data_IF_374495244781
#
_entry.id   IF_374495244781
#
_cell.length_a   1.000
_cell.length_b   1.000
_cell.length_c   1.000
_cell.angle_alpha   90.00
_cell.angle_beta   90.00
_cell.angle_gamma   90.00
#
_symmetry.space_group_name_H-M   'P 1'
#
loop_
_entity.id
_entity.type
_entity.pdbx_description
1 polymer ?
#
# COMPACT_ATOMS: atom_id res chain seq x y z
N UNK A 1 -4.46 3.91 14.01
CA UNK A 1 -4.11 2.96 14.62
C UNK A 1 -5.25 2.34 15.79
N UNK A 2 -5.08 3.13 16.71
CA UNK A 2 -5.96 2.97 17.87
C UNK A 2 -7.58 2.97 17.20
N UNK A 3 -7.77 3.68 16.34
CA UNK A 3 -9.72 3.83 15.79
C UNK A 3 -9.42 2.65 15.32
N UNK A 4 -9.07 2.30 14.03
CA UNK A 4 -9.00 0.76 13.46
C UNK A 4 -9.86 -0.62 14.45
N UNK A 5 -9.11 -0.44 15.58
CA UNK A 5 -9.94 -1.53 15.90
C UNK A 5 -10.60 -1.42 17.63
N UNK A 6 -10.42 0.63 18.07
CA UNK A 6 -11.69 0.83 18.84
C UNK A 6 -13.24 0.88 18.53
N UNK A 7 -13.03 1.06 16.89
CA UNK A 7 -14.63 1.31 15.98
C UNK A 7 -14.85 -0.23 16.29
N UNK A 8 -14.31 -1.04 16.20
CA UNK A 8 -14.68 -2.56 15.87
C UNK A 8 -14.92 -3.26 17.58
N UNK A 9 -14.08 -2.84 18.21
CA UNK A 9 -14.30 -3.25 19.91
C UNK A 9 -15.23 -2.77 20.38
N UNK A 10 -15.65 -1.38 20.20
CA UNK A 10 -17.50 -1.00 20.63
C UNK A 10 -18.81 -1.89 20.39
N UNK A 11 -18.22 -3.28 19.47
CA UNK A 11 -19.74 -3.61 18.93
C UNK A 11 -19.63 -5.19 18.94
N UNK A 12 -18.52 -5.61 19.22
CA UNK A 12 -17.99 -6.97 18.83
C UNK A 12 -17.86 -7.74 20.57
N UNK A 13 -18.25 -8.63 21.20
CA UNK A 13 -18.45 -9.26 22.41
C UNK A 13 -17.31 -10.16 22.57
N UNK A 14 -16.15 -10.11 22.12
CA UNK A 14 -15.07 -11.06 21.59
C UNK A 14 -13.66 -10.31 21.98
N UNK A 15 -13.55 -10.03 22.98
CA UNK A 15 -12.27 -9.29 23.17
C UNK A 15 -10.85 -10.08 23.60
N UNK A 16 -10.22 -10.11 22.64
CA UNK A 16 -8.66 -9.93 22.95
C UNK A 16 -8.16 -8.88 23.10
N UNK A 17 -7.54 -9.01 24.57
CA UNK A 17 -6.70 -7.69 24.84
C UNK A 17 -5.56 -7.49 24.18
N UNK A 18 -5.58 -6.05 23.81
CA UNK A 18 -4.22 -5.78 23.26
C UNK A 18 -4.12 -4.35 23.51
N UNK A 19 -2.88 -4.15 23.27
CA UNK A 19 -2.36 -2.09 23.43
C UNK A 19 -1.33 -2.03 22.35
N UNK A 20 -1.26 -0.83 22.20
CA UNK A 20 0.15 -0.26 21.39
C UNK A 20 1.13 0.24 22.22
N UNK A 21 2.23 -0.40 21.83
CA UNK A 21 3.54 0.12 22.47
C UNK A 21 4.35 1.17 21.62
N UNK A 22 4.90 2.32 21.74
CA UNK A 22 5.89 2.91 20.79
C UNK A 22 6.85 2.82 21.03
N UNK A 23 7.36 2.77 22.62
CA UNK A 23 9.04 2.50 22.87
C UNK A 23 8.49 1.14 23.49
N UNK A 24 9.78 -0.16 23.79
CA UNK A 24 9.95 -1.03 24.37
C UNK A 24 9.37 -1.00 25.71
N UNK A 25 9.44 -0.06 26.80
CA UNK A 25 9.33 0.19 27.91
C UNK A 25 7.80 0.14 27.76
N UNK A 26 6.91 0.83 26.71
CA UNK A 26 5.65 1.16 26.63
C UNK A 26 5.22 -0.40 26.03
N UNK A 27 6.12 -1.34 25.68
CA UNK A 27 5.66 -2.92 25.64
C UNK A 27 5.92 -3.68 26.44
N UNK A 28 6.70 -3.74 27.68
CA UNK A 28 6.11 -4.00 28.78
C UNK A 28 5.28 -3.92 29.58
N UNK A 29 5.10 -2.66 29.88
CA UNK A 29 4.07 -1.68 30.68
C UNK A 29 2.42 -2.52 30.24
N UNK A 30 2.36 -2.54 28.85
CA UNK A 30 1.38 -3.40 27.83
C UNK A 30 1.15 -5.10 28.27
N UNK A 31 2.54 -5.40 28.50
CA UNK A 31 2.10 -7.26 28.47
C UNK A 31 1.79 -7.18 30.03
N UNK A 32 2.32 -6.45 31.07
CA UNK A 32 1.92 -6.50 32.66
C UNK A 32 0.37 -5.85 32.43
N UNK A 33 -0.06 -4.88 31.82
CA UNK A 33 -1.40 -5.39 32.07
C UNK A 33 -2.05 -5.80 31.62
N UNK A 34 -1.56 -6.21 30.51
CA UNK A 34 -2.63 -7.92 30.01
C UNK A 34 -2.61 -9.01 30.75
N UNK A 35 -1.64 -8.92 31.62
CA UNK A 35 -1.14 -10.16 32.92
C UNK A 35 -2.31 -9.77 33.73
N UNK A 36 -2.28 -8.64 33.84
CA UNK A 36 -3.30 -8.65 34.94
C UNK A 36 -5.35 -8.80 34.76
N UNK A 37 -5.43 -8.47 33.59
CA UNK A 37 -6.40 -8.83 32.47
C UNK A 37 -7.03 -9.98 32.54
N UNK A 38 -5.62 -10.83 32.43
CA UNK A 38 -6.19 -12.68 32.24
C UNK A 38 -6.90 -13.32 33.56
N UNK A 39 -7.87 -14.11 33.16
CA UNK A 39 -8.40 -14.43 34.51
C UNK A 39 -7.17 -15.29 35.17
N UNK A 40 -7.31 -15.78 36.12
CA UNK A 40 -6.18 -16.73 37.57
C UNK A 40 -6.79 -17.48 37.33
N UNK A 41 -6.98 -18.40 36.36
CA UNK A 41 -7.40 -20.46 36.29
C UNK A 41 -6.34 -20.75 37.24
N UNK A 42 -6.97 -21.86 38.06
CA UNK A 42 -5.54 -22.39 39.28
C UNK A 42 -5.28 -23.48 38.63
N UNK A 43 -4.11 -23.59 38.31
CA UNK A 43 -3.42 -24.80 38.02
C UNK A 43 -2.49 -24.34 36.25
N UNK A 44 -3.55 -23.31 35.81
CA UNK A 44 -2.34 -23.02 34.65
C UNK A 44 -2.57 -21.30 34.26
N UNK A 45 -1.02 -21.03 34.54
CA UNK A 45 -0.64 -19.51 34.24
C UNK A 45 -0.03 -19.66 32.89
N UNK A 46 -1.10 -19.54 31.84
CA UNK A 46 -0.63 -18.73 30.23
C UNK A 46 -0.73 -17.39 29.92
N UNK A 47 0.74 -17.26 30.20
CA UNK A 47 0.84 -15.44 30.68
C UNK A 47 1.88 -15.18 28.95
N UNK A 48 1.52 -16.06 27.97
CA UNK A 48 2.25 -16.03 26.83
C UNK A 48 1.37 -14.48 26.31
N UNK A 49 1.84 -14.00 25.60
CA UNK A 49 1.71 -12.69 24.30
C UNK A 49 1.91 -13.35 23.24
N UNK A 50 1.58 -11.99 22.33
CA UNK A 50 2.70 -12.19 21.20
C UNK A 50 2.47 -10.37 20.96
N UNK A 51 3.72 -10.17 20.63
CA UNK A 51 4.23 -8.98 19.90
C UNK A 51 4.42 -8.89 18.68
N UNK A 52 3.80 -7.83 17.79
CA UNK A 52 3.16 -7.67 16.30
C UNK A 52 3.60 -6.51 15.65
N UNK A 53 4.47 -6.65 14.77
CA UNK A 53 5.36 -5.02 14.23
C UNK A 53 4.13 -4.21 13.38
N UNK A 54 4.13 -3.58 13.66
CA UNK A 54 3.02 -2.50 12.99
C UNK A 54 3.01 -1.48 11.70
N UNK A 55 3.01 -2.76 10.65
CA UNK A 55 2.97 -2.17 9.23
C UNK A 55 2.28 -2.15 8.57
N UNK A 56 1.99 -1.62 7.59
CA UNK A 56 0.24 -1.54 6.63
C UNK A 56 0.73 -2.87 6.09
N UNK A 57 1.61 -3.58 5.55
CA UNK A 57 1.98 -4.74 4.52
C UNK A 57 1.50 -5.71 5.45
N UNK A 58 1.33 -6.71 4.51
CA UNK A 58 1.00 -7.99 5.01
C UNK A 58 2.57 -8.99 5.36
N UNK A 59 2.26 -10.40 5.81
CA UNK A 59 3.06 -11.09 5.47
C UNK A 59 4.14 -11.18 6.71
N UNK A 60 3.63 -10.53 7.53
CA UNK A 60 4.98 -9.87 8.48
C UNK A 60 5.29 -11.10 9.29
N UNK A 61 4.50 -12.38 10.04
CA UNK A 61 4.86 -13.46 10.33
C UNK A 61 6.04 -14.27 9.53
N UNK A 62 6.25 -14.17 8.33
CA UNK A 62 6.83 -14.80 7.74
C UNK A 62 8.54 -13.72 7.38
N UNK A 63 8.17 -12.43 7.59
CA UNK A 63 9.22 -11.32 7.17
C UNK A 63 10.30 -11.15 8.41
N UNK A 64 11.41 -10.73 7.98
CA UNK A 64 12.17 -10.73 9.09
C UNK A 64 12.59 -8.67 9.01
N UNK A 65 13.50 -8.53 9.86
CA UNK A 65 14.35 -7.14 9.70
C UNK A 65 15.30 -7.26 9.46
N UNK A 66 15.55 -5.60 8.78
CA UNK A 66 16.69 -6.04 7.70
C UNK A 66 18.23 -5.52 9.05
N UNK A 67 17.87 -4.95 10.16
CA UNK A 67 18.88 -5.06 10.81
C UNK A 67 19.24 -6.05 12.13
N UNK A 68 18.09 -6.76 12.25
CA UNK A 68 17.91 -7.95 13.06
C UNK A 68 17.26 -9.17 11.78
N UNK A 69 18.31 -9.88 11.46
CA UNK A 69 17.71 -11.13 10.22
C UNK A 69 16.67 -12.17 10.75
N UNK A 70 17.15 -12.39 12.09
CA UNK A 70 16.85 -13.59 12.78
C UNK A 70 15.52 -13.12 13.79
N UNK A 71 15.07 -12.07 13.62
CA UNK A 71 13.29 -11.64 13.95
C UNK A 71 12.56 -11.32 13.07
N UNK A 72 11.76 -11.83 13.33
CA UNK A 72 10.03 -12.14 12.91
C UNK A 72 9.25 -10.63 13.00
N UNK A 73 8.91 -9.99 12.11
CA UNK A 73 7.55 -9.66 12.21
C UNK A 73 6.10 -9.56 13.54
N UNK A 74 6.42 -11.02 13.63
CA UNK A 74 5.30 -11.23 14.49
C UNK A 74 5.58 -12.64 15.22
N UNK A 75 5.93 -12.53 16.81
CA UNK A 75 6.34 -13.73 17.49
C UNK A 75 5.45 -13.39 19.06
N UNK A 76 5.69 -14.96 19.78
CA UNK A 76 5.25 -15.28 20.91
C UNK A 76 5.88 -14.63 21.76
N UNK A 77 5.58 -14.32 23.20
CA UNK A 77 6.45 -13.89 23.96
C UNK A 77 6.06 -14.16 25.43
N UNK A 78 6.75 -14.62 26.55
CA UNK A 78 6.39 -15.20 27.68
C UNK A 78 6.49 -14.51 28.65
N UNK A 79 7.24 -13.34 28.74
CA UNK A 79 7.64 -12.35 29.59
C UNK A 79 7.08 -11.21 29.33
N UNK A 80 6.89 -9.94 30.37
CA UNK A 80 7.42 -8.62 29.90
C UNK A 80 8.25 -8.00 30.02
N UNK A 81 9.69 -8.90 30.46
CA UNK A 81 10.67 -8.15 29.89
C UNK A 81 11.02 -8.80 28.97
N UNK A 82 10.69 -9.93 28.39
CA UNK A 82 11.01 -10.66 26.42
C UNK A 82 10.39 -9.57 25.55
N UNK A 83 9.40 -9.51 25.96
CA UNK A 83 7.97 -8.00 25.04
C UNK A 83 9.17 -6.85 24.77
N UNK A 84 10.08 -6.31 25.79
CA UNK A 84 10.99 -4.94 25.91
C UNK A 84 12.18 -5.65 25.13
N UNK A 85 12.55 -6.56 25.24
CA UNK A 85 13.76 -6.61 24.51
C UNK A 85 13.13 -6.95 22.90
N UNK A 86 12.37 -7.64 22.51
CA UNK A 86 11.95 -8.42 21.65
C UNK A 86 11.16 -6.68 21.13
N UNK A 87 10.56 -5.64 21.35
CA UNK A 87 10.34 -4.54 21.15
C UNK A 87 11.28 -3.63 20.52
N UNK A 88 12.61 -3.31 21.50
CA UNK A 88 13.68 -2.58 21.16
C UNK A 88 14.22 -3.09 20.08
N UNK A 89 13.97 -4.42 19.60
CA UNK A 89 14.54 -5.02 18.09
C UNK A 89 13.90 -4.59 17.06
N UNK A 90 12.44 -4.27 17.28
CA UNK A 90 11.58 -3.76 16.43
C UNK A 90 11.07 -2.77 15.85
N UNK A 91 11.57 -2.03 17.00
CA UNK A 91 10.67 -0.05 17.27
C UNK A 91 11.98 0.32 16.55
N UNK A 92 12.15 0.94 15.51
CA UNK A 92 13.09 1.58 15.04
C UNK A 92 13.72 0.82 13.58
N UNK A 93 13.13 -0.50 13.39
CA UNK A 93 13.91 -1.35 12.49
C UNK A 93 13.31 -1.19 11.13
N UNK A 94 13.86 -1.88 9.85
CA UNK A 94 13.03 -2.05 9.28
C UNK A 94 12.86 -3.51 8.83
N UNK A 95 10.93 -3.78 8.41
CA UNK A 95 10.80 -4.79 8.47
C UNK A 95 10.53 -5.19 6.84
N UNK A 96 10.76 -6.23 6.01
CA UNK A 96 10.86 -6.66 4.92
C UNK A 96 9.87 -7.92 5.06
N UNK A 97 9.19 -7.85 3.99
CA UNK A 97 8.15 -9.08 3.41
C UNK A 97 8.00 -8.86 2.21
N UNK A 98 6.79 -9.79 1.63
CA UNK A 98 6.76 -10.45 0.49
C UNK A 98 6.08 -9.21 -0.41
N UNK A 99 5.42 -8.55 0.43
CA UNK A 99 5.02 -7.56 0.21
C UNK A 99 5.44 -5.90 -0.11
N UNK A 100 6.23 -5.66 1.00
CA UNK A 100 7.20 -4.21 0.68
C UNK A 100 8.43 -4.58 -0.09
N UNK A 101 8.57 -5.29 -0.78
CA UNK A 101 10.31 -5.79 -1.48
C UNK A 101 11.29 -5.53 -0.57
N UNK A 102 12.34 -5.17 -1.10
CA UNK A 102 13.82 -5.14 -0.58
C UNK A 102 14.13 -3.87 0.33
N UNK A 103 13.11 -2.83 0.02
CA UNK A 103 13.33 -1.45 0.66
C UNK A 103 12.27 -1.79 1.89
N UNK A 104 11.42 -2.66 2.35
CA UNK A 104 10.79 -2.98 3.46
C UNK A 104 10.07 -1.47 4.07
N UNK A 105 9.63 -1.80 5.47
CA UNK A 105 8.76 -0.81 6.20
C UNK A 105 9.11 -0.65 7.37
N UNK A 106 9.18 0.56 7.87
CA UNK A 106 9.86 1.45 9.12
C UNK A 106 8.48 0.83 9.60
N UNK A 107 9.15 0.09 11.02
CA UNK A 107 8.50 -0.17 12.10
C UNK A 107 8.63 0.98 13.69
N UNK A 108 7.03 1.66 13.53
CA UNK A 108 7.35 2.45 14.39
C UNK A 108 6.48 2.09 15.58
N UNK A 109 6.19 1.32 15.83
CA UNK A 109 5.37 0.67 17.05
C UNK A 109 5.03 -0.68 16.80
N UNK A 110 4.43 -1.78 17.55
CA UNK A 110 4.36 -3.01 18.26
C UNK A 110 3.05 -2.62 18.65
N UNK A 111 2.66 -3.64 18.64
CA UNK A 111 1.11 -3.89 19.18
C UNK A 111 1.43 -5.46 19.93
N UNK A 112 1.36 -5.54 21.11
CA UNK A 112 1.19 -6.68 22.00
C UNK A 112 -0.18 -7.01 22.46
N UNK A 113 -0.49 -8.14 22.15
CA UNK A 113 -2.16 -8.78 22.50
C UNK A 113 -1.45 -9.94 23.54
N UNK A 114 -2.59 -10.29 24.13
CA UNK A 114 -2.57 -11.87 24.47
C UNK A 114 -2.20 -12.70 23.42
N UNK A 115 -1.93 -13.86 23.30
CA UNK A 115 -1.77 -15.32 22.80
C UNK A 115 -3.22 -15.77 23.40
N UNK A 116 -4.45 -15.90 21.94
CA UNK A 116 -4.85 -16.93 21.77
C UNK A 116 -4.98 -18.19 21.49
N UNK A 117 -5.80 -19.28 22.13
CA UNK A 117 -5.45 -20.47 21.51
C UNK A 117 -6.89 -21.32 20.97
N UNK A 118 -6.55 -21.35 19.42
CA UNK A 118 -7.95 -21.79 18.15
C UNK A 118 -7.68 -22.98 18.50
N UNK A 119 -8.49 -23.90 18.30
CA UNK A 119 -9.55 -24.71 18.08
C UNK A 119 -9.20 -24.72 16.51
N UNK A 120 -10.03 -23.79 15.70
CA UNK A 120 -10.37 -23.64 14.07
C UNK A 120 -10.24 -22.36 14.08
N UNK A 121 -9.19 -22.11 12.58
CA UNK A 121 -8.92 -20.66 11.88
C UNK A 121 -9.83 -20.59 11.30
N UNK A 122 -10.62 -19.94 10.88
CA UNK A 122 -11.75 -19.32 9.57
C UNK A 122 -11.43 -18.42 8.99
N UNK A 123 -11.84 -17.78 7.64
CA UNK A 123 -11.68 -17.03 7.05
C UNK A 123 -12.48 -15.99 6.05
N UNK A 124 -12.54 -14.79 6.51
CA UNK A 124 -13.68 -14.63 6.11
C UNK A 124 -13.39 -13.01 4.96
N UNK A 125 -13.51 -12.12 4.17
CA UNK A 125 -13.20 -11.15 3.54
C UNK A 125 -14.72 -10.65 2.72
N UNK A 126 -14.76 -9.24 2.31
CA UNK A 126 -15.65 -8.58 1.99
C UNK A 126 -14.97 -7.28 0.88
N UNK A 127 -15.34 -6.95 -0.36
CA UNK A 127 -14.66 -6.75 -1.56
C UNK A 127 -15.75 -6.38 -1.96
N UNK A 128 -15.52 -5.05 -3.10
CA UNK A 128 -16.04 -4.62 -4.10
C UNK A 128 -15.87 -5.61 -5.40
N UNK A 129 -17.33 -6.18 -5.89
CA UNK A 129 -17.17 -6.43 -7.31
C UNK A 129 -17.29 -6.03 -8.35
N UNK A 130 -16.24 -5.69 -9.37
CA UNK A 130 -15.94 -4.37 -9.89
C UNK A 130 -17.06 -4.80 -11.45
N UNK A 131 -17.04 -6.34 -11.35
CA UNK A 131 -17.44 -7.30 -12.70
C UNK A 131 -19.04 -7.09 -12.69
N UNK A 132 -20.01 -7.35 -11.69
CA UNK A 132 -21.01 -7.46 -11.18
C UNK A 132 -21.39 -6.49 -10.83
N UNK A 133 -20.89 -5.67 -10.34
CA UNK A 133 -21.24 -4.15 -9.74
C UNK A 133 -21.87 -4.15 -8.06
N UNK A 134 -21.58 -4.48 -7.22
CA UNK A 134 -21.82 -4.99 -5.80
C UNK A 134 -20.38 -5.42 -5.10
N UNK A 135 -21.10 -6.39 -4.15
CA UNK A 135 -20.20 -6.61 -2.89
C UNK A 135 -20.53 -8.00 -2.87
N UNK A 136 -18.87 -8.58 -2.65
CA UNK A 136 -18.26 -10.05 -2.51
C UNK A 136 -17.84 -10.12 -1.29
N UNK A 137 -18.70 -10.78 -1.08
CA UNK A 137 -17.97 -11.78 0.63
C UNK A 137 -17.47 -13.65 0.48
N UNK A 138 -16.26 -13.24 0.85
CA UNK A 138 -15.21 -14.99 0.58
C UNK A 138 -15.08 -15.50 2.06
N UNK A 139 -16.00 -16.42 1.71
CA UNK A 139 -15.74 -17.37 3.37
C UNK A 139 -14.53 -18.19 2.92
N UNK A 140 -14.16 -18.84 3.74
CA UNK A 140 -13.22 -20.48 4.40
C UNK A 140 -13.63 -20.57 5.62
N UNK A 141 -13.77 -22.29 5.73
CA UNK A 141 -13.36 -23.30 7.22
C UNK A 141 -11.90 -23.32 7.39
N UNK A 142 -11.03 -22.92 6.60
CA UNK A 142 -9.51 -22.85 6.67
C UNK A 142 -9.55 -21.43 7.18
N UNK A 143 -8.76 -21.10 8.18
CA UNK A 143 -7.67 -19.93 7.99
C UNK A 143 -6.80 -19.04 7.07
N UNK A 144 -6.76 -19.93 5.90
CA UNK A 144 -5.51 -19.36 5.10
C UNK A 144 -6.17 -19.98 3.85
N UNK A 145 -6.16 -18.50 2.72
CA UNK A 145 -6.07 -18.96 1.69
C UNK A 145 -5.24 -18.74 1.04
N UNK A 146 -4.07 -19.34 -0.03
CA UNK A 146 -3.41 -19.77 -0.37
C UNK A 146 -3.75 -19.00 -2.21
N UNK A 147 -3.12 -17.71 -2.57
CA UNK A 147 -3.41 -17.29 -4.03
C UNK A 147 -4.11 -17.93 -4.67
N UNK A 148 -2.99 -19.49 -4.91
CA UNK A 148 -2.68 -20.68 -6.15
C UNK A 148 -4.05 -21.43 -5.91
N UNK A 149 -5.38 -20.98 -4.74
CA UNK A 149 -6.19 -22.22 -4.11
C UNK A 149 -7.51 -21.62 -4.28
N UNK A 150 -7.84 -20.22 -4.98
CA UNK A 150 -9.32 -19.74 -5.90
C UNK A 150 -10.09 -21.17 -5.93
N UNK A 151 -9.58 -22.00 -6.56
CA UNK A 151 -10.28 -23.31 -6.78
C UNK A 151 -10.18 -24.18 -5.09
N UNK A 152 -10.24 -24.17 -4.20
CA UNK A 152 -10.51 -25.15 -3.22
C UNK A 152 -12.63 -25.22 -2.93
N UNK A 153 -12.70 -26.26 -2.97
CA UNK A 153 -13.82 -26.83 -2.49
C UNK A 153 -14.22 -26.21 -1.34
N UNK A 154 -13.08 -25.65 -0.25
CA UNK A 154 -14.18 -24.87 1.17
C UNK A 154 -14.16 -23.30 0.76
N UNK A 155 -13.61 -22.60 0.10
CA UNK A 155 -13.92 -21.30 -0.20
C UNK A 155 -15.29 -21.29 -0.88
N UNK A 156 -16.17 -20.62 -0.16
CA UNK A 156 -17.64 -20.62 -0.72
C UNK A 156 -17.22 -18.36 -0.94
N UNK A 157 -18.41 -18.19 -2.17
CA UNK A 157 -18.16 -16.71 -2.70
C UNK A 157 -19.55 -16.10 -2.97
N UNK A 158 -20.12 -15.12 -1.92
CA UNK A 158 -21.27 -14.73 -1.97
C UNK A 158 -21.23 -13.43 -2.26
N UNK A 159 -22.20 -13.39 -3.72
CA UNK A 159 -22.53 -11.82 -4.11
C UNK A 159 -23.72 -11.43 -3.45
N UNK A 160 -23.74 -10.14 -3.00
CA UNK A 160 -25.03 -9.21 -2.31
C UNK A 160 -24.82 -7.90 -3.21
N UNK A 161 -26.20 -7.58 -3.60
CA UNK A 161 -26.39 -6.20 -4.04
C UNK A 161 -26.55 -5.59 -3.18
N UNK A 162 -25.86 -4.00 -3.91
CA UNK A 162 -25.96 -3.30 -2.15
C UNK A 162 -27.36 -2.46 -2.08
N UNK A 163 -28.40 -3.02 -3.07
CA UNK A 163 -29.93 -2.85 -2.56
C UNK A 163 -30.83 -3.49 -1.51
N UNK A 164 -30.14 -5.11 -2.03
CA UNK A 164 -30.87 -5.97 -1.14
C UNK A 164 -30.03 -5.94 0.15
N UNK A 165 -28.83 -5.66 0.31
CA UNK A 165 -27.76 -6.02 1.59
C UNK A 165 -27.85 -7.94 1.49
N UNK A 166 -27.44 -8.30 2.79
CA UNK A 166 -27.58 -9.53 2.97
C UNK A 166 -29.15 -10.14 4.24
N UNK A 167 -29.43 -10.38 3.09
CA UNK A 167 -30.66 -10.87 3.14
C UNK A 167 -30.57 -12.08 4.52
N UNK A 168 -31.92 -12.57 5.15
CA UNK A 168 -32.12 -13.74 5.94
C UNK A 168 -31.30 -14.99 5.44
N UNK A 169 -31.60 -15.32 4.11
CA UNK A 169 -31.24 -16.46 3.51
C UNK A 169 -29.77 -16.38 3.10
N UNK A 170 -29.08 -15.06 2.40
CA UNK A 170 -27.94 -14.84 2.28
C UNK A 170 -27.27 -14.92 3.32
N UNK A 171 -27.59 -14.79 4.80
CA UNK A 171 -27.01 -14.42 5.99
C UNK A 171 -26.56 -16.04 6.13
N UNK A 172 -27.82 -16.60 6.20
CA UNK A 172 -27.69 -18.70 6.43
C UNK A 172 -27.07 -19.05 5.81
N UNK A 173 -26.88 -18.77 3.86
CA UNK A 173 -26.00 -19.16 3.36
C UNK A 173 -24.32 -18.94 3.82
N UNK A 174 -24.27 -17.67 3.94
CA UNK A 174 -22.80 -17.49 4.29
C UNK A 174 -22.33 -18.06 5.72
N UNK A 175 -22.95 -18.05 6.42
CA UNK A 175 -22.95 -19.05 7.63
C UNK A 175 -22.58 -20.96 7.47
N UNK A 176 -23.29 -20.88 6.80
CA UNK A 176 -23.10 -22.51 6.52
C UNK A 176 -21.89 -22.58 5.72
N UNK A 177 -21.06 -21.97 5.24
CA UNK A 177 -19.94 -22.11 4.40
C UNK A 177 -18.60 -21.92 5.35
N UNK A 178 -18.69 -21.39 6.69
CA UNK A 178 -18.13 -21.34 7.79
C UNK A 178 -17.79 -23.06 8.57
N UNK A 179 -18.98 -23.80 7.78
CA UNK A 179 -19.03 -25.28 8.46
C UNK A 179 -18.55 -25.45 9.89
N UNK A 180 -19.46 -25.20 10.78
CA UNK A 180 -19.24 -25.15 12.07
C UNK A 180 -20.35 -25.55 12.71
N UNK A 181 -20.71 -25.88 13.62
CA UNK A 181 -22.10 -26.22 14.37
C UNK A 181 -22.82 -25.16 14.63
N UNK A 182 -24.34 -25.83 14.51
CA UNK A 182 -25.40 -24.72 14.78
C UNK A 182 -25.49 -23.86 16.08
N UNK A 183 -24.47 -24.31 16.54
CA UNK A 183 -24.80 -23.50 18.12
C UNK A 183 -23.77 -22.07 17.90
N UNK A 184 -22.68 -22.27 16.55
CA UNK A 184 -22.20 -20.93 16.53
C UNK A 184 -22.94 -19.96 15.63
N UNK A 185 -23.89 -20.33 15.23
CA UNK A 185 -24.74 -19.33 14.21
C UNK A 185 -25.25 -18.08 14.31
N UNK A 186 -25.79 -18.15 15.90
CA UNK A 186 -25.73 -16.83 16.42
C UNK A 186 -24.84 -15.83 16.64
N UNK A 187 -23.91 -16.39 16.76
CA UNK A 187 -22.07 -15.32 17.24
C UNK A 187 -21.63 -15.32 15.70
N UNK A 188 -21.75 -16.50 14.92
CA UNK A 188 -21.65 -15.40 13.08
C UNK A 188 -22.54 -14.69 12.65
N UNK A 189 -23.65 -14.71 12.62
CA UNK A 189 -24.81 -13.68 12.32
C UNK A 189 -24.57 -12.37 12.75
N UNK A 190 -24.19 -12.26 13.92
CA UNK A 190 -23.80 -10.50 14.31
C UNK A 190 -22.21 -10.69 14.24
N UNK A 191 -21.17 -11.37 14.22
CA UNK A 191 -20.11 -11.12 13.34
C UNK A 191 -19.87 -10.61 11.75
N UNK A 192 -20.85 -10.98 10.78
CA UNK A 192 -21.17 -11.12 10.26
C UNK A 192 -21.68 -9.88 9.31
N UNK A 193 -22.74 -9.78 10.21
CA UNK A 193 -23.80 -8.55 9.93
C UNK A 193 -23.20 -7.59 10.24
N UNK A 194 -21.94 -7.05 11.68
CA UNK A 194 -21.11 -6.23 11.71
C UNK A 194 -19.93 -5.89 11.12
N UNK A 195 -19.23 -7.02 10.38
CA UNK A 195 -18.04 -6.86 9.45
C UNK A 195 -18.93 -6.36 8.71
N UNK A 196 -19.82 -6.64 7.79
CA UNK A 196 -20.81 -5.84 7.02
C UNK A 196 -21.27 -4.65 6.58
N UNK A 197 -21.42 -4.18 8.14
CA UNK A 197 -21.84 -2.89 8.17
C UNK A 197 -21.34 -1.53 8.69
N UNK A 198 -19.79 -2.44 9.17
CA UNK A 198 -18.43 -1.30 9.54
C UNK A 198 -17.88 -1.56 7.41
N UNK A 199 -17.81 -2.46 6.78
CA UNK A 199 -17.47 -2.29 5.53
C UNK A 199 -18.48 -0.83 4.79
N UNK A 200 -19.75 -1.04 4.73
CA UNK A 200 -20.38 -0.30 4.14
C UNK A 200 -20.69 1.59 5.12
N UNK A 201 -20.13 1.46 6.11
CA UNK A 201 -20.29 2.56 6.89
C UNK A 201 -18.84 3.51 6.65
N UNK A 202 -18.23 2.91 6.75
CA UNK A 202 -16.37 3.56 6.37
C UNK A 202 -15.60 3.56 5.21
N UNK A 203 -16.93 3.41 4.08
CA UNK A 203 -16.63 3.43 2.58
C UNK A 203 -15.48 2.62 2.40
N UNK A 204 -15.49 1.38 2.73
CA UNK A 204 -14.09 0.14 2.70
C UNK A 204 -14.47 -0.23 0.85
N UNK A 205 -13.17 -0.28 0.67
CA UNK A 205 -12.95 -1.01 -0.49
C UNK A 205 -12.87 -2.49 -0.45
N UNK A 206 -12.37 -3.17 0.80
CA UNK A 206 -11.68 -4.28 1.35
C UNK A 206 -11.90 -4.48 2.93
N UNK A 207 -12.61 -5.65 2.81
CA UNK A 207 -11.98 -5.82 4.76
C UNK A 207 -11.87 -7.04 4.46
N UNK A 208 -11.18 -7.92 5.57
CA UNK A 208 -10.84 -9.14 5.42
C UNK A 208 -10.16 -9.23 7.21
N UNK A 209 -10.69 -10.09 7.53
CA UNK A 209 -10.52 -10.74 8.68
C UNK A 209 -9.82 -12.31 8.30
N UNK A 210 -8.65 -12.24 9.15
CA UNK A 210 -7.84 -13.93 8.67
C UNK A 210 -6.25 -13.18 9.91
N UNK A 211 -6.70 -14.40 11.30
CA UNK A 211 -8.21 -16.05 11.01
C UNK A 211 -9.08 -15.50 11.86
N UNK A 212 -10.42 -15.67 11.48
CA UNK A 212 -11.52 -15.73 12.31
C UNK A 212 -11.28 -16.74 13.35
N UNK A 213 -11.10 -16.96 14.68
CA UNK A 213 -10.48 -17.84 15.46
C UNK A 213 -11.88 -18.60 16.03
N UNK A 214 -11.90 -19.80 16.46
CA UNK A 214 -12.59 -20.04 17.15
C UNK A 214 -11.38 -20.61 18.07
N UNK A 215 -12.00 -20.60 19.54
CA UNK A 215 -10.49 -20.65 20.87
C UNK A 215 -11.52 -21.79 21.33
N UNK A 216 -10.12 -22.52 22.00
CA UNK A 216 -10.23 -23.11 22.78
C UNK A 216 -11.37 -23.38 24.03
N UNK A 217 -11.97 -22.26 24.30
CA UNK A 217 -13.69 -22.19 25.16
C UNK A 217 -14.73 -21.58 24.07
N UNK A 218 -14.53 -22.19 23.14
CA UNK A 218 -15.89 -22.29 22.33
C UNK A 218 -16.37 -20.81 21.67
N UNK A 219 -15.48 -19.86 21.75
CA UNK A 219 -15.73 -17.99 22.01
C UNK A 219 -15.08 -18.31 20.00
N UNK A 220 -15.95 -17.58 19.25
CA UNK A 220 -15.48 -17.05 17.79
C UNK A 220 -14.58 -15.43 18.14
N UNK A 221 -13.74 -15.02 18.07
CA UNK A 221 -12.92 -13.96 17.98
C UNK A 221 -12.43 -13.91 16.76
N UNK A 222 -12.25 -12.17 16.53
CA UNK A 222 -11.85 -11.78 15.12
C UNK A 222 -10.04 -11.41 16.17
N UNK A 223 -9.21 -11.94 15.15
CA UNK A 223 -7.63 -12.35 15.96
C UNK A 223 -6.87 -11.24 14.84
N UNK A 224 -6.90 -11.05 13.74
CA UNK A 224 -6.22 -10.02 12.58
C UNK A 224 -7.31 -9.71 11.83
N UNK A 225 -7.47 -8.08 11.43
CA UNK A 225 -8.17 -7.80 10.55
C UNK A 225 -6.95 -6.85 9.33
N UNK A 226 -8.11 -6.41 8.47
CA UNK A 226 -7.36 -5.36 7.44
C UNK A 226 -8.33 -4.94 6.65
N UNK A 227 -8.10 -3.37 7.00
CA UNK A 227 -9.04 -2.63 5.95
C UNK A 227 -8.73 -1.54 4.98
N UNK A 228 -8.98 -2.17 4.21
CA UNK A 228 -8.74 -0.66 2.55
C UNK A 228 -9.94 0.31 3.03
N UNK A 229 -9.67 1.48 2.96
CA UNK A 229 -10.85 3.00 2.73
C UNK A 229 -10.64 3.48 1.35
N UNK A 230 -11.85 3.56 0.80
CA UNK A 230 -11.49 4.19 -0.72
C UNK A 230 -11.16 6.06 -0.14
N UNK A 231 -9.79 6.28 -0.93
CA UNK A 231 -9.57 7.25 -0.80
C UNK A 231 -10.31 8.38 -1.29
N UNK A 232 -11.20 8.33 -2.27
CA UNK A 232 -12.51 9.08 -2.91
C UNK A 232 -12.83 9.40 -1.94
N UNK A 233 -13.16 8.52 -0.64
CA UNK A 233 -14.44 8.88 0.56
C UNK A 233 -13.65 9.73 1.59
N UNK A 234 -12.36 10.61 1.43
CA UNK A 234 -11.78 11.38 2.32
C UNK A 234 -12.59 12.19 3.18
N UNK A 235 -13.20 13.11 2.04
CA UNK A 235 -14.10 14.30 2.21
C UNK A 235 -14.94 13.66 3.38
N UNK A 236 -15.85 12.96 3.83
CA UNK A 236 -16.72 12.85 4.49
C UNK A 236 -16.18 11.50 5.35
N UNK A 237 -15.10 10.61 5.12
CA UNK A 237 -14.53 10.19 6.02
C UNK A 237 -13.20 10.86 6.66
N UNK A 238 -13.97 11.69 7.59
CA UNK A 238 -12.78 12.35 8.02
C UNK A 238 -11.95 12.45 8.99
N UNK A 239 -12.20 11.54 10.35
CA UNK A 239 -11.80 10.80 10.77
C UNK A 239 -10.57 10.26 11.06
N UNK A 240 -11.12 9.03 9.70
CA UNK A 240 -9.90 7.94 8.73
C UNK A 240 -9.36 8.39 8.09
N UNK A 241 -9.52 9.85 7.64
CA UNK A 241 -8.08 10.24 6.98
C UNK A 241 -7.17 11.16 7.64
N UNK A 242 -8.19 11.58 9.08
CA UNK A 242 -6.78 12.08 9.56
C UNK A 242 -5.88 11.48 10.51
N UNK A 243 -5.87 10.12 10.60
CA UNK A 243 -5.27 8.94 11.44
C UNK A 243 -4.50 8.08 10.56
N UNK A 244 -4.81 8.64 9.32
CA UNK A 244 -3.71 8.10 8.41
C UNK A 244 -2.15 8.07 8.46
N UNK A 245 -1.51 6.97 8.81
CA UNK A 245 -0.11 7.10 8.77
C UNK A 245 1.03 7.32 7.77
N UNK A 246 1.74 8.73 7.71
CA UNK A 246 1.96 8.77 6.43
C UNK A 246 3.99 7.90 6.54
N UNK A 247 4.51 7.82 7.92
CA UNK A 247 5.51 7.01 8.09
C UNK A 247 5.56 5.56 6.93
N UNK A 248 4.23 5.21 7.02
CA UNK A 248 4.49 4.05 5.92
C UNK A 248 4.44 4.04 4.58
N UNK A 249 4.47 5.25 4.12
CA UNK A 249 4.47 6.10 2.67
C UNK A 249 6.44 6.16 2.38
N UNK A 250 6.48 6.22 0.81
CA UNK A 250 8.06 6.65 0.38
C UNK A 250 7.48 7.97 0.59
N UNK A 251 8.56 8.92 0.90
CA UNK A 251 8.61 10.49 0.97
C UNK A 251 8.34 11.00 -0.36
N UNK A 252 8.81 10.64 -1.33
CA UNK A 252 8.62 11.06 -3.06
C UNK A 252 6.47 11.15 -2.69
N UNK A 253 6.11 10.01 -2.64
CA UNK A 253 4.74 9.39 -2.66
C UNK A 253 3.84 10.73 -1.76
N UNK A 254 4.35 11.12 -1.06
CA UNK A 254 3.99 12.12 0.44
C UNK A 254 3.83 13.49 -0.24
N UNK A 255 5.32 13.72 -1.05
CA UNK A 255 5.52 15.31 -1.56
C UNK A 255 4.65 15.52 -2.74
N UNK A 256 4.18 14.31 -3.35
CA UNK A 256 3.20 14.15 -4.21
C UNK A 256 1.97 14.32 -4.10
N UNK A 257 1.26 13.81 -2.89
CA UNK A 257 0.15 13.46 -2.39
C UNK A 257 -0.02 15.32 -2.12
N UNK A 258 0.64 15.66 -1.35
CA UNK A 258 0.53 17.27 -1.25
C UNK A 258 0.20 18.15 -2.10
N UNK A 259 1.06 17.55 -3.53
CA UNK A 259 0.60 18.66 -4.81
C UNK A 259 -0.26 17.82 -5.40
N UNK A 260 -1.21 17.03 -5.35
CA UNK A 260 -2.09 16.28 -5.87
C UNK A 260 -1.25 15.61 -7.23
N UNK A 261 -0.56 14.86 -6.62
CA UNK A 261 0.42 13.96 -8.02
C UNK A 261 0.42 12.50 -7.31
N UNK A 262 -0.50 11.91 -9.03
CA UNK A 262 -0.18 10.60 -8.88
C UNK A 262 0.78 9.43 -8.89
N UNK A 263 1.40 9.64 -7.82
CA UNK A 263 3.21 9.09 -7.92
C UNK A 263 3.15 7.63 -7.29
N UNK A 264 4.15 6.88 -7.79
CA UNK A 264 4.43 5.73 -7.15
C UNK A 264 5.86 5.21 -7.24
N UNK A 265 6.52 5.09 -6.36
CA UNK A 265 7.86 4.46 -6.55
C UNK A 265 8.50 3.34 -6.84
N UNK A 266 9.21 3.44 -7.51
CA UNK A 266 9.53 1.90 -8.24
C UNK A 266 11.21 1.62 -8.17
N UNK A 267 11.63 0.59 -8.63
CA UNK A 267 12.84 0.64 -8.57
C UNK A 267 14.52 0.68 -9.18
N UNK A 268 13.58 1.18 -10.61
CA UNK A 268 14.17 1.42 -11.50
C UNK A 268 15.03 3.01 -12.08
N UNK A 269 15.69 3.28 -12.91
CA UNK A 269 16.56 4.31 -13.55
C UNK A 269 16.02 5.74 -14.02
N UNK A 270 14.93 4.94 -14.92
CA UNK A 270 14.37 5.99 -15.85
C UNK A 270 13.29 6.86 -15.19
N UNK A 271 13.50 7.97 -14.40
CA UNK A 271 12.17 8.62 -14.18
C UNK A 271 10.99 9.09 -15.48
N UNK A 272 9.42 9.18 -15.23
CA UNK A 272 8.68 9.44 -15.72
C UNK A 272 7.72 10.63 -15.67
N UNK A 273 7.37 11.45 -16.30
CA UNK A 273 6.47 12.07 -16.11
C UNK A 273 5.24 12.28 -16.99
N UNK A 274 3.93 12.22 -16.93
CA UNK A 274 2.96 11.74 -17.92
C UNK A 274 1.73 11.96 -17.39
N UNK A 275 1.12 12.74 -18.46
CA UNK A 275 -0.59 13.08 -18.39
C UNK A 275 -1.54 12.06 -18.86
N UNK A 276 -2.00 11.27 -17.53
CA UNK A 276 -3.66 10.40 -17.33
C UNK A 276 -2.59 9.07 -17.28
N UNK A 277 -3.39 8.20 -16.24
CA UNK A 277 -2.90 7.35 -15.93
C UNK A 277 -2.78 6.04 -16.76
N UNK A 278 -3.80 6.26 -18.01
CA UNK A 278 -3.60 4.76 -18.73
C UNK A 278 -2.43 5.16 -19.91
N UNK A 279 -1.68 6.32 -19.97
CA UNK A 279 -0.48 6.54 -20.36
C UNK A 279 0.82 6.03 -20.21
N UNK A 280 0.43 6.98 -18.47
CA UNK A 280 1.78 6.64 -17.29
C UNK A 280 2.13 5.49 -17.34
N UNK A 281 1.17 4.23 -17.20
CA UNK A 281 0.83 2.92 -17.49
C UNK A 281 1.69 2.26 -18.70
N UNK A 282 1.36 2.67 -20.12
CA UNK A 282 1.44 2.19 -21.14
C UNK A 282 3.20 2.85 -21.51
N UNK A 283 3.57 4.03 -20.94
CA UNK A 283 4.94 4.38 -20.65
C UNK A 283 5.74 3.13 -20.46
N UNK A 284 5.25 3.48 -18.71
CA UNK A 284 6.11 1.76 -17.97
C UNK A 284 6.37 0.63 -18.81
N UNK A 285 5.28 0.41 -19.34
CA UNK A 285 5.33 -0.84 -19.79
C UNK A 285 6.33 -1.27 -21.22
N UNK A 286 6.05 -0.02 -21.71
CA UNK A 286 6.84 0.12 -22.92
C UNK A 286 8.42 -0.10 -23.00
N UNK A 287 9.02 1.23 -21.46
CA UNK A 287 9.90 1.04 -21.32
C UNK A 287 10.72 -0.14 -20.94
N UNK A 288 9.95 -1.00 -19.75
CA UNK A 288 10.52 -1.89 -19.56
C UNK A 288 9.97 -3.54 -20.30
N UNK A 289 9.08 -3.53 -21.48
CA UNK A 289 9.18 -4.53 -22.50
C UNK A 289 11.03 -4.17 -23.89
N UNK A 290 11.06 -3.23 -23.23
CA UNK A 290 12.43 -2.66 -24.26
C UNK A 290 13.54 -2.65 -23.31
N UNK A 291 13.76 -3.27 -22.01
CA UNK A 291 14.73 -3.86 -21.14
C UNK A 291 15.29 -2.36 -20.47
N UNK A 292 14.61 -1.40 -20.55
CA UNK A 292 14.89 0.05 -19.68
C UNK A 292 13.90 -0.79 -18.38
N UNK A 293 14.33 0.33 -17.11
CA UNK A 293 13.81 0.07 -15.65
C UNK A 293 12.89 1.48 -15.91
N UNK A 294 11.64 1.68 -15.04
CA UNK A 294 11.01 2.46 -14.61
C UNK A 294 11.20 2.72 -13.01
N UNK A 295 11.42 3.85 -13.41
CA UNK A 295 11.84 4.53 -11.77
C UNK A 295 10.58 4.67 -11.20
N UNK A 296 9.40 5.36 -11.43
CA UNK A 296 8.53 5.68 -11.06
C UNK A 296 7.05 5.71 -11.76
N UNK A 297 5.65 5.42 -11.36
CA UNK A 297 4.63 5.97 -11.94
C UNK A 297 4.53 7.30 -11.50
N UNK A 298 4.36 8.26 -12.70
CA UNK A 298 3.97 9.33 -12.42
C UNK A 298 2.19 10.27 -13.41
N UNK A 299 1.70 10.21 -12.86
CA UNK A 299 0.28 10.99 -13.40
C UNK A 299 0.27 12.37 -13.07
N UNK A 300 0.36 13.16 -13.80
CA UNK A 300 0.22 14.82 -13.30
C UNK A 300 -1.12 15.21 -13.59
N UNK A 301 -1.93 14.54 -14.28
CA UNK A 301 -3.40 15.06 -14.98
C UNK A 301 -3.40 15.65 -15.98
N UNK A 302 -4.67 15.67 -16.84
CA UNK A 302 -4.54 15.76 -18.52
C UNK A 302 -4.69 17.57 -18.05
N UNK A 303 -4.62 18.29 -16.91
CA UNK A 303 -4.79 19.90 -16.58
C UNK A 303 -3.81 20.35 -15.54
N UNK A 304 -2.59 19.77 -15.55
CA UNK A 304 -1.96 20.23 -14.33
C UNK A 304 -0.98 21.58 -14.85
N UNK A 305 -1.23 22.40 -13.25
CA UNK A 305 -0.59 23.41 -13.33
C UNK A 305 0.67 23.38 -13.81
N UNK A 306 1.39 24.94 -13.64
CA UNK A 306 2.71 25.37 -13.51
C UNK A 306 3.11 24.82 -12.09
N UNK A 307 2.58 24.85 -10.95
CA UNK A 307 3.67 24.30 -9.86
C UNK A 307 3.27 23.05 -9.41
N UNK A 308 2.53 22.05 -10.27
CA UNK A 308 2.32 20.70 -10.11
C UNK A 308 3.20 20.21 -10.94
N UNK A 309 3.68 20.53 -12.17
CA UNK A 309 4.85 20.46 -12.99
C UNK A 309 5.69 20.56 -12.33
N UNK A 310 6.17 21.64 -11.69
CA UNK A 310 7.18 22.25 -10.53
C UNK A 310 7.71 21.13 -9.86
N UNK A 311 6.73 20.76 -9.37
CA UNK A 311 6.46 19.89 -7.80
C UNK A 311 7.02 18.23 -8.27
N UNK A 312 6.53 17.90 -9.69
CA UNK A 312 6.83 16.89 -10.51
C UNK A 312 8.44 15.98 -10.78
N UNK A 313 8.72 17.49 -11.28
CA UNK A 313 10.21 17.96 -11.86
C UNK A 313 11.25 18.17 -10.54
N UNK A 314 10.75 18.60 -9.46
CA UNK A 314 11.14 18.63 -8.37
C UNK A 314 11.74 16.88 -7.63
N UNK A 315 10.52 16.57 -7.86
CA UNK A 315 10.81 14.65 -6.71
C UNK A 315 11.87 14.13 -7.69
N UNK A 316 11.47 14.29 -8.95
CA UNK A 316 12.39 12.95 -10.38
C UNK A 316 13.89 13.68 -10.26
N UNK A 317 13.65 15.38 -10.57
CA UNK A 317 15.34 15.32 -10.16
C UNK A 317 16.30 15.36 -9.20
N UNK A 318 15.44 15.06 -7.89
CA UNK A 318 16.13 14.74 -6.56
C UNK A 318 16.13 13.33 -6.18
N UNK A 319 15.69 12.29 -6.98
CA UNK A 319 15.55 11.34 -7.25
C UNK A 319 17.71 10.55 -7.40
N UNK A 320 18.03 10.18 -6.72
CA UNK A 320 19.64 9.56 -7.16
C UNK A 320 19.50 8.43 -7.64
N UNK A 321 18.40 7.57 -8.11
CA UNK A 321 18.76 6.75 -8.89
C UNK A 321 18.25 6.50 -10.63
N UNK A 322 17.36 8.19 -10.24
CA UNK A 322 16.89 8.21 -11.91
C UNK A 322 18.55 8.93 -12.72
N UNK A 323 18.52 8.43 -13.49
CA UNK A 323 19.36 8.73 -14.25
C UNK A 323 19.10 9.84 -15.83
N UNK A 324 17.86 9.13 -16.62
CA UNK A 324 17.46 10.38 -17.13
C UNK A 324 15.86 10.19 -17.35
N UNK A 325 15.46 11.37 -17.68
CA UNK A 325 13.82 11.35 -17.56
C UNK A 325 12.97 11.28 -18.61
N UNK A 326 11.93 10.92 -18.56
CA UNK A 326 11.31 10.82 -20.09
C UNK A 326 9.46 11.53 -19.66
N UNK A 327 9.57 12.92 -20.07
CA UNK A 327 8.33 13.34 -19.97
C UNK A 327 7.44 13.30 -21.07
N UNK A 328 6.06 12.29 -21.19
CA UNK A 328 5.54 12.05 -22.59
C UNK A 328 4.03 12.90 -22.28
N UNK A 329 3.56 13.66 -23.15
CA UNK A 329 2.86 14.45 -22.94
C UNK A 329 1.38 14.06 -24.14
N UNK A 330 0.67 14.45 -24.14
CA UNK A 330 -0.52 14.25 -25.09
C UNK A 330 -1.18 15.44 -24.85
N UNK A 331 -1.02 16.18 -25.62
CA UNK A 331 -1.47 17.56 -25.55
C UNK A 331 -2.87 17.93 -25.48
N UNK A 332 -3.73 16.86 -26.17
CA UNK A 332 -5.35 16.90 -26.30
C UNK A 332 -5.80 18.65 -26.65
N UNK A 333 -6.33 19.19 -25.76
CA UNK A 333 -6.85 20.46 -25.81
C UNK A 333 -5.97 21.77 -25.67
N UNK A 334 -5.05 21.38 -25.26
CA UNK A 334 -3.75 22.53 -25.09
C UNK A 334 -2.72 22.22 -26.38
N UNK A 335 -2.20 23.57 -26.57
CA UNK A 335 -1.14 23.39 -27.95
C UNK A 335 0.27 23.03 -27.16
N UNK A 336 0.86 22.14 -27.82
CA UNK A 336 2.02 21.88 -27.96
C UNK A 336 3.23 23.11 -27.32
N UNK A 337 3.05 24.19 -27.99
CA UNK A 337 3.74 25.15 -27.84
C UNK A 337 3.47 25.68 -26.47
N UNK A 338 2.24 25.60 -25.69
CA UNK A 338 1.81 26.10 -24.70
C UNK A 338 2.85 25.13 -23.25
N UNK A 339 2.79 23.96 -23.76
CA UNK A 339 3.38 22.75 -23.22
C UNK A 339 4.66 23.25 -22.89
N UNK A 340 5.47 22.97 -24.03
CA UNK A 340 7.22 23.33 -24.05
C UNK A 340 7.37 24.74 -23.45
N UNK A 341 6.96 25.91 -23.49
CA UNK A 341 7.07 26.88 -22.61
C UNK A 341 6.49 26.57 -21.18
N UNK A 342 5.59 25.89 -20.43
CA UNK A 342 5.98 25.79 -19.17
C UNK A 342 6.64 24.59 -18.63
N UNK A 343 7.14 24.01 -19.93
CA UNK A 343 8.07 23.05 -19.33
C UNK A 343 9.00 23.51 -18.77
N UNK A 344 9.87 24.59 -19.94
CA UNK A 344 10.71 25.02 -20.10
C UNK A 344 11.08 26.13 -18.61
N UNK A 345 9.88 26.94 -18.25
CA UNK A 345 9.81 27.59 -17.18
C UNK A 345 10.06 26.91 -16.06
N UNK A 346 9.46 25.65 -15.65
CA UNK A 346 9.65 24.81 -14.29
C UNK A 346 10.82 24.14 -14.87
N UNK A 347 11.70 24.20 -15.78
CA UNK A 347 13.04 23.56 -15.84
C UNK A 347 14.33 24.25 -15.34
N UNK A 348 13.64 25.78 -15.54
CA UNK A 348 14.66 26.98 -15.55
C UNK A 348 14.72 26.85 -13.79
N UNK A 349 13.48 26.92 -12.97
CA UNK A 349 13.27 26.88 -11.45
C UNK A 349 13.96 26.10 -10.90
N UNK A 350 13.74 24.40 -11.12
CA UNK A 350 14.30 23.48 -10.75
C UNK A 350 15.57 23.35 -11.19
N UNK A 351 16.39 23.71 -12.15
CA UNK A 351 17.66 23.43 -12.17
C UNK A 351 18.21 21.67 -12.62
N UNK A 352 17.54 21.90 -13.52
CA UNK A 352 17.58 19.90 -13.47
C UNK A 352 19.05 19.56 -14.60
N UNK A 353 19.96 18.81 -13.90
CA UNK A 353 21.20 18.42 -14.57
C UNK A 353 21.15 17.28 -15.43
N UNK A 354 20.01 16.24 -15.25
CA UNK A 354 19.41 14.83 -16.05
C UNK A 354 18.87 15.47 -17.07
N UNK A 355 19.72 14.51 -18.13
CA UNK A 355 18.95 14.53 -19.80
C UNK A 355 17.86 14.33 -19.57
N UNK A 356 16.25 14.88 -20.63
CA UNK A 356 15.30 15.17 -20.67
C UNK A 356 15.03 14.40 -22.08
N UNK A 357 14.37 13.34 -22.23
CA UNK A 357 13.61 13.14 -23.55
C UNK A 357 12.13 13.38 -23.27
N UNK A 358 11.45 14.47 -24.48
CA UNK A 358 10.39 14.84 -23.89
C UNK A 358 9.45 14.55 -25.54
N UNK A 359 8.63 13.65 -25.36
CA UNK A 359 7.68 13.30 -26.41
C UNK A 359 6.21 14.15 -26.23
N UNK A 360 6.58 15.28 -27.16
CA UNK A 360 4.99 16.16 -27.44
C UNK A 360 3.94 15.61 -28.60
N UNK A 361 2.77 14.95 -28.47
CA UNK A 361 2.14 14.66 -29.18
C UNK A 361 0.82 16.39 -29.18
N UNK A 362 0.24 16.48 -30.50
CA UNK A 362 -0.91 17.54 -30.61
C UNK A 362 -0.78 18.82 -31.87
N UNK A 363 -1.39 19.57 -31.53
CA UNK A 363 -1.45 21.16 -32.70
C UNK A 363 0.28 21.71 -32.15
N UNK A 364 0.07 22.12 -32.93
CA UNK A 364 1.66 23.17 -33.21
C UNK A 364 2.71 22.51 -32.19
N UNK A 365 3.26 21.27 -32.35
CA UNK A 365 4.38 20.49 -32.37
C UNK A 365 5.80 21.00 -33.22
N UNK A 366 5.47 21.47 -34.12
CA UNK A 366 6.47 22.09 -34.79
C UNK A 366 6.92 23.35 -34.32
N UNK A 367 6.45 24.09 -33.47
CA UNK A 367 6.54 25.53 -32.88
C UNK A 367 7.01 25.19 -31.43
N UNK A 368 6.47 24.14 -30.87
CA UNK A 368 6.90 23.57 -29.78
C UNK A 368 8.28 23.32 -29.53
N UNK A 369 9.06 22.43 -30.89
CA UNK A 369 9.72 22.09 -31.10
C UNK A 369 11.21 22.65 -31.69
N UNK A 370 10.65 24.52 -31.63
CA UNK A 370 11.38 25.49 -32.36
C UNK A 370 12.24 25.66 -30.99
N UNK A 371 10.76 26.27 -29.95
CA UNK A 371 11.21 26.80 -28.70
C UNK A 371 11.97 25.55 -28.11
N UNK A 372 11.96 24.46 -28.25
CA UNK A 372 12.81 23.59 -27.25
C UNK A 372 14.17 23.80 -27.64
N UNK A 373 14.19 23.74 -28.66
CA UNK A 373 15.86 23.89 -29.63
C UNK A 373 16.49 25.10 -28.97
N UNK A 374 15.51 25.84 -28.73
CA UNK A 374 16.12 27.55 -28.40
C UNK A 374 16.10 28.08 -27.14
N UNK A 375 15.21 26.66 -26.17
CA UNK A 375 15.32 26.98 -24.74
C UNK A 375 16.76 26.84 -24.05
N UNK A 376 17.81 26.55 -24.50
CA UNK A 376 19.11 26.10 -24.14
C UNK A 376 19.35 25.13 -23.02
N UNK A 377 18.40 24.11 -22.97
CA UNK A 377 17.77 22.58 -21.77
C UNK A 377 18.03 21.99 -22.78
N UNK A 378 19.17 20.55 -22.29
CA UNK A 378 19.09 19.61 -22.80
C UNK A 378 18.33 18.46 -22.86
N UNK A 379 17.64 18.44 -23.95
CA UNK A 379 15.85 17.93 -23.99
C UNK A 379 16.23 17.68 -25.46
N UNK A 380 15.83 16.09 -25.59
CA UNK A 380 15.41 15.63 -26.91
C UNK A 380 14.03 15.31 -26.82
N UNK A 381 13.80 15.90 -27.92
CA UNK A 381 12.17 16.23 -28.40
C UNK A 381 11.90 15.17 -29.70
N UNK A 382 10.82 14.77 -29.33
CA UNK A 382 10.05 13.69 -30.47
C UNK A 382 8.46 13.45 -30.46
N UNK A 383 7.74 13.37 -31.69
CA UNK A 383 6.63 12.92 -31.62
C UNK A 383 6.26 11.25 -31.74
N UNK A 384 7.28 10.68 -31.79
CA UNK A 384 6.67 9.42 -32.12
C UNK A 384 7.54 8.57 -30.06
N UNK A 385 5.96 7.87 -29.42
CA UNK A 385 6.50 7.03 -28.54
C UNK A 385 7.67 6.08 -28.56
N UNK A 386 7.66 5.48 -29.26
CA UNK A 386 8.62 4.41 -29.71
C UNK A 386 10.05 4.91 -29.93
N UNK A 387 10.05 5.74 -30.39
CA UNK A 387 11.57 6.66 -30.81
C UNK A 387 12.32 7.30 -29.78
N UNK A 388 11.08 7.94 -28.49
CA UNK A 388 11.80 8.72 -27.14
C UNK A 388 11.26 7.70 -26.68
N UNK A 389 10.63 6.31 -26.23
CA UNK A 389 10.99 5.31 -25.42
C UNK A 389 12.71 5.08 -25.39
N UNK A 390 13.16 4.38 -26.90
CA UNK A 390 14.24 4.31 -26.92
C UNK A 390 15.20 5.28 -26.85
N UNK A 391 15.55 6.80 -26.94
CA UNK A 391 16.18 7.41 -26.67
C UNK A 391 16.76 7.77 -25.49
N UNK A 392 15.43 7.66 -24.67
CA UNK A 392 15.45 7.30 -22.90
C UNK A 392 16.09 6.45 -22.26
N UNK A 393 15.97 5.27 -22.94
CA UNK A 393 16.87 4.12 -22.39
C UNK A 393 17.61 4.26 -22.80
N UNK A 394 18.54 4.52 -24.28
CA UNK A 394 19.97 4.32 -24.43
C UNK A 394 20.70 5.71 -23.61
N UNK A 395 19.98 6.89 -23.63
CA UNK A 395 20.92 7.83 -22.23
C UNK A 395 20.57 7.17 -21.32
N UNK A 396 19.49 6.47 -20.66
CA UNK A 396 20.50 6.22 -19.17
C UNK A 396 21.46 5.13 -19.25
N UNK A 397 21.50 4.05 -20.36
CA UNK A 397 22.71 3.28 -20.52
C UNK A 397 23.60 3.48 -20.99
N UNK A 398 24.12 4.78 -21.53
CA UNK A 398 25.50 5.39 -21.66
C UNK A 398 25.64 6.28 -20.53
N UNK A 399 24.90 6.70 -20.06
CA UNK A 399 25.03 7.81 -18.36
C UNK A 399 25.61 6.49 -17.35
N UNK A 400 25.10 5.36 -17.48
CA UNK A 400 25.54 4.38 -16.59
C UNK A 400 26.93 3.78 -17.20
N UNK A 401 26.87 3.78 -17.81
CA UNK A 401 28.30 2.88 -18.65
C UNK A 401 29.00 3.58 -17.95
N UNK A 402 28.80 5.33 -18.54
CA UNK A 402 29.78 6.81 -18.14
C UNK A 402 30.32 6.67 -16.96
N UNK A 403 29.42 6.52 -15.12
CA UNK A 403 29.48 6.40 -14.45
C UNK A 403 30.05 5.21 -14.41
N UNK A 404 29.92 4.02 -14.50
CA UNK A 404 30.62 3.11 -13.87
C UNK A 404 32.21 3.11 -14.64
N UNK A 405 32.70 3.64 -15.53
CA UNK A 405 34.15 3.50 -16.04
C UNK A 405 34.71 4.87 -15.42
N UNK A 406 33.79 5.86 -14.88
CA UNK A 406 34.33 6.64 -13.88
C UNK A 406 34.58 7.98 -15.14
N UNK A 407 34.19 7.63 -16.16
CA UNK A 407 33.94 8.86 -16.98
C UNK A 407 33.02 10.31 -17.29
N UNK A 408 33.25 11.32 -17.04
CA UNK A 408 32.24 12.31 -17.16
C UNK A 408 31.79 13.02 -18.20
N UNK A 409 30.63 12.17 -18.60
CA UNK A 409 30.03 12.13 -20.16
C UNK A 409 28.99 13.61 -20.13
N UNK A 410 29.30 14.69 -20.93
CA UNK A 410 27.73 15.33 -21.22
C UNK A 410 27.17 14.69 -22.37
N UNK A 411 26.39 14.55 -22.32
CA UNK A 411 25.80 13.51 -23.74
C UNK A 411 24.99 14.44 -24.46
N UNK A 412 24.77 15.89 -24.44
CA UNK A 412 24.19 16.71 -25.08
C UNK A 412 24.85 17.80 -25.64
N UNK A 413 25.87 17.94 -25.97
CA UNK A 413 27.01 19.23 -26.97
C UNK A 413 26.17 19.08 -28.01
#
# INVERSE_FOLDING_TARGET
MNIKQKSFQKNTNSRQFIIVAFTPEQAKLAALEIQKLKPQTTGISFRDFQIKAQIHAGGRDKGFFKEHPQQSGVQVVFSPEEAEELASKMIGSTLITSQTGFRGRYTSAVLVSERLFLRKELFMSISLNAEKGGINIICNDKGFISTDERQNKTTKQHFVTLQDGINKEKMQQIIESFNLDKTYNEQLKNIVGQLFQCFLQNDATYLEVKPLGLTIDGQLIICDQKIQIDDNSAFRQIELASIEDIRQKDEKEIIAQKNFLNYIALDGNIGSMVNGAGLAMTTMDLIAQRNGSPANFLDCGGTADSQQIIAALKILANDKNIESIFINIHAGITSCDIIAMAIIKALSEVGIKKPIVLRLKGKNFEQAKQIIYDCGFNILVTEDLIEATDKVIKTAQILRMAREAKININLLS
#
